data_IF_956085683682
#
_entry.id   IF_956085683682
#
_cell.length_a   1.000
_cell.length_b   1.000
_cell.length_c   1.000
_cell.angle_alpha   90.00
_cell.angle_beta   90.00
_cell.angle_gamma   90.00
#
_symmetry.space_group_name_H-M   'P 1'
#
loop_
_entity.id
_entity.type
_entity.pdbx_description
1 polymer ?
#
# COMPACT_ATOMS: atom_id res chain seq x y z
N UNK A 1 17.56 2.55 -2.62
CA UNK A 1 16.33 3.48 -3.27
C UNK A 1 15.40 3.41 -1.94
N UNK A 2 14.73 5.06 -2.21
CA UNK A 2 13.82 5.42 -1.09
C UNK A 2 12.63 5.54 -1.11
N UNK A 3 11.73 4.67 -0.57
CA UNK A 3 10.25 4.93 -0.60
C UNK A 3 9.77 6.03 -0.10
N UNK A 4 8.86 6.70 -0.46
CA UNK A 4 8.64 8.05 -0.21
C UNK A 4 6.67 7.95 0.06
N UNK A 5 7.11 8.40 1.49
CA UNK A 5 5.14 7.89 1.93
C UNK A 5 4.89 9.68 2.21
N UNK A 6 3.99 9.53 0.73
CA UNK A 6 2.75 11.32 1.02
C UNK A 6 1.76 11.03 1.78
N UNK A 7 1.46 11.27 3.07
CA UNK A 7 0.56 11.77 4.02
C UNK A 7 -0.48 12.81 3.32
N UNK A 8 -1.78 12.26 3.43
CA UNK A 8 -2.74 13.78 3.24
C UNK A 8 -4.07 13.53 3.86
N UNK A 9 -4.93 14.08 4.21
CA UNK A 9 -5.97 14.06 5.66
C UNK A 9 -6.77 12.83 5.29
N UNK A 10 -7.05 12.15 4.07
CA UNK A 10 -7.81 11.26 3.77
C UNK A 10 -7.42 9.87 2.73
N UNK A 11 -6.28 9.95 2.47
CA UNK A 11 -5.03 9.31 2.06
C UNK A 11 -4.20 9.22 2.28
N UNK A 12 -3.47 7.81 2.70
CA UNK A 12 -1.98 7.14 2.73
C UNK A 12 -1.23 7.00 1.29
N UNK A 13 -0.91 7.47 0.33
CA UNK A 13 -0.21 6.91 -0.49
C UNK A 13 1.30 6.89 -0.36
N UNK A 14 1.46 5.50 -0.66
CA UNK A 14 3.16 5.21 -0.54
C UNK A 14 3.53 4.89 -1.83
N UNK A 15 4.40 5.39 -2.15
CA UNK A 15 5.24 5.65 -3.46
C UNK A 15 6.69 5.19 -3.49
N UNK A 16 6.64 3.17 -3.93
CA UNK A 16 7.54 2.65 -4.20
C UNK A 16 9.16 2.86 -4.83
N UNK A 17 8.88 3.82 -5.55
CA UNK A 17 9.88 4.94 -6.39
C UNK A 17 9.89 3.99 -8.10
N UNK A 18 9.38 2.85 -8.18
CA UNK A 18 9.70 1.89 -9.11
C UNK A 18 7.79 0.03 -9.19
N UNK A 19 7.47 0.37 -10.55
CA UNK A 19 6.83 -0.58 -10.32
C UNK A 19 7.73 -2.29 -9.55
N UNK A 20 7.24 -2.71 -9.04
CA UNK A 20 7.55 -3.34 -8.02
C UNK A 20 6.36 -4.82 -7.75
N UNK A 21 7.08 -6.07 -7.79
CA UNK A 21 6.24 -7.14 -7.82
C UNK A 21 5.70 -7.09 -6.08
N UNK A 22 4.73 -7.37 -5.89
CA UNK A 22 3.95 -7.22 -4.34
C UNK A 22 3.12 -8.44 -4.27
N UNK A 23 3.31 -9.37 -3.16
CA UNK A 23 2.36 -10.21 -2.60
C UNK A 23 1.47 -9.86 -2.16
N UNK A 24 0.27 -9.83 -1.92
CA UNK A 24 -1.26 -9.38 -1.56
C UNK A 24 -1.58 -10.74 -1.10
N UNK A 25 -2.99 -10.79 0.28
CA UNK A 25 -3.85 -12.03 0.72
C UNK A 25 -4.29 -12.50 -0.93
N UNK A 26 -4.25 -11.53 -1.74
CA UNK A 26 -5.18 -12.01 -2.94
C UNK A 26 -3.90 -12.58 -4.05
N UNK A 27 -2.98 -12.71 -4.04
CA UNK A 27 -2.12 -13.04 -5.15
C UNK A 27 -0.90 -12.22 -5.38
N UNK A 28 0.05 -12.57 -6.39
CA UNK A 28 1.40 -11.40 -6.66
C UNK A 28 0.36 -10.31 -7.83
N UNK A 29 0.89 -9.01 -7.60
CA UNK A 29 0.48 -8.18 -8.48
C UNK A 29 1.45 -7.15 -8.70
N UNK A 30 1.51 -6.52 -9.71
CA UNK A 30 2.43 -5.14 -10.24
C UNK A 30 1.91 -4.03 -9.42
N UNK A 31 2.77 -3.32 -8.46
CA UNK A 31 2.48 -2.04 -8.22
C UNK A 31 3.44 -1.00 -7.94
N UNK A 32 3.57 0.38 -8.25
CA UNK A 32 4.02 1.46 -7.91
C UNK A 32 3.74 2.13 -6.46
N UNK A 33 2.59 2.12 -6.96
CA UNK A 33 2.04 2.91 -5.45
C UNK A 33 1.27 2.21 -4.79
N UNK A 34 0.93 2.00 -3.37
CA UNK A 34 0.36 1.93 -2.26
C UNK A 34 -0.64 2.82 -1.60
N UNK A 35 -2.13 2.83 -2.02
CA UNK A 35 -2.90 3.70 -1.55
C UNK A 35 -3.64 2.95 -0.42
N UNK A 36 -3.99 3.79 0.63
CA UNK A 36 -4.90 3.45 1.67
C UNK A 36 -5.77 4.85 2.65
N UNK A 37 -6.84 4.28 1.99
CA UNK A 37 -8.01 5.11 2.66
C UNK A 37 -9.15 4.41 3.20
N UNK A 38 -9.95 5.23 4.10
CA UNK A 38 -11.27 5.01 4.62
C UNK A 38 -12.34 4.84 3.74
N UNK A 39 -13.00 3.26 4.12
CA UNK A 39 -13.74 2.96 3.68
C UNK A 39 -14.99 3.97 3.92
N UNK A 40 -15.22 4.37 4.81
CA UNK A 40 -16.30 5.15 5.09
C UNK A 40 -15.92 7.08 4.00
N UNK A 41 -15.38 7.06 3.51
CA UNK A 41 -14.82 8.11 3.08
C UNK A 41 -15.09 7.63 1.51
N UNK A 42 -14.90 6.28 1.21
CA UNK A 42 -14.54 6.04 -0.22
C UNK A 42 -15.80 4.95 -0.76
N UNK A 43 -16.73 5.13 -0.62
CA UNK A 43 -17.97 4.29 -0.69
C UNK A 43 -17.97 3.30 -2.41
N UNK A 44 -17.10 3.93 -2.76
CA UNK A 44 -17.13 3.51 -3.91
C UNK A 44 -16.01 3.27 -4.75
N UNK A 45 -15.08 2.50 -5.40
CA UNK A 45 -13.58 2.56 -6.12
C UNK A 45 -13.46 3.78 -7.02
N UNK A 46 -14.50 4.05 -7.62
CA UNK A 46 -14.13 5.14 -8.99
C UNK A 46 -14.08 6.75 -7.97
N UNK A 47 -14.60 7.14 -6.95
CA UNK A 47 -14.23 8.21 -6.39
C UNK A 47 -12.59 8.34 -5.94
N UNK A 48 -11.58 7.37 -5.44
CA UNK A 48 -10.68 6.65 -5.33
C UNK A 48 -9.61 6.76 -5.94
N UNK A 49 -10.42 6.77 -7.58
CA UNK A 49 -9.66 6.20 -8.62
C UNK A 49 -9.19 7.73 -9.19
N UNK A 50 -10.20 8.25 -9.40
CA UNK A 50 -10.60 9.82 -9.62
C UNK A 50 -9.20 10.77 -8.71
N UNK A 51 -9.37 10.86 -7.56
CA UNK A 51 -8.49 11.45 -6.64
C UNK A 51 -7.42 10.95 -6.58
N UNK A 52 -6.48 9.27 -7.21
CA UNK A 52 -5.48 9.16 -7.51
C UNK A 52 -4.89 10.48 -8.57
N UNK A 53 -5.55 10.00 -9.94
CA UNK A 53 -5.25 10.63 -11.30
C UNK A 53 -4.82 12.60 -10.64
N UNK A 54 -5.89 12.96 -9.68
CA UNK A 54 -5.53 14.72 -9.36
C UNK A 54 -4.28 14.55 -8.48
N UNK A 55 -3.41 13.63 -7.95
CA UNK A 55 -2.60 13.59 -6.99
C UNK A 55 -1.77 12.97 -8.29
N UNK A 56 -1.76 12.83 -9.65
CA UNK A 56 -0.67 12.16 -10.55
C UNK A 56 -0.58 11.12 -10.45
N UNK A 57 -1.18 10.13 -9.57
CA UNK A 57 -1.00 8.40 -9.65
C UNK A 57 -1.53 7.91 -10.51
N UNK A 58 -1.02 7.31 -11.31
CA UNK A 58 -1.48 6.29 -12.26
C UNK A 58 -2.63 5.11 -11.78
N UNK A 59 -3.53 5.05 -11.83
CA UNK A 59 -4.29 3.93 -11.48
C UNK A 59 -3.73 2.35 -12.06
N UNK A 60 -3.52 2.23 -12.93
CA UNK A 60 -3.07 0.74 -13.21
C UNK A 60 -1.80 0.17 -12.43
N UNK A 61 -1.17 1.51 -11.58
CA UNK A 61 -0.25 1.25 -11.12
C UNK A 61 -0.05 0.91 -9.85
N UNK A 62 -1.59 1.14 -8.75
CA UNK A 62 -1.61 1.27 -7.88
C UNK A 62 -2.72 0.14 -7.13
N UNK A 63 -1.36 -0.25 -6.25
CA UNK A 63 -2.77 -1.09 -5.20
C UNK A 63 -3.68 -0.29 -3.83
N UNK A 64 -4.67 -0.32 -4.48
CA UNK A 64 -5.56 0.22 -3.06
C UNK A 64 -6.12 -0.64 -1.85
N UNK A 65 -6.25 -0.08 -0.87
CA UNK A 65 -6.62 -0.59 0.22
C UNK A 65 -7.83 -0.07 0.42
N UNK A 66 -8.94 -0.30 0.66
CA UNK A 66 -9.85 0.15 1.82
C UNK A 66 -9.90 -0.14 3.48
N UNK A 67 -9.60 0.74 4.37
CA UNK A 67 -10.00 -0.19 5.52
C UNK A 67 -11.45 0.57 6.12
N UNK A 68 -11.48 0.39 7.38
CA UNK A 68 -12.67 0.82 8.62
C UNK A 68 -11.76 1.57 9.03
N UNK A 69 -10.86 1.47 9.69
CA UNK A 69 -10.03 2.18 10.48
C UNK A 69 -9.56 3.58 9.66
N UNK A 70 -9.07 4.77 10.83
CA UNK A 70 -8.39 5.45 10.14
C UNK A 70 -7.14 5.14 9.61
N UNK A 71 -6.84 5.37 8.01
CA UNK A 71 -5.35 5.27 6.96
C UNK A 71 -4.33 5.85 7.97
N UNK A 72 -4.70 7.21 8.89
CA UNK A 72 -3.57 7.93 9.07
C UNK A 72 -3.35 7.49 10.55
N UNK A 73 -3.98 6.79 11.12
CA UNK A 73 -3.49 5.83 12.61
C UNK A 73 -3.01 4.89 12.26
N UNK A 74 -1.79 5.10 11.86
CA UNK A 74 -0.56 3.76 11.02
C UNK A 74 1.03 3.76 11.77
N UNK A 75 1.60 3.17 12.46
CA UNK A 75 2.86 3.20 12.99
C UNK A 75 3.58 2.52 11.88
N UNK A 76 5.24 3.13 12.18
CA UNK A 76 6.42 2.82 11.27
C UNK A 76 6.79 1.88 12.21
N UNK A 77 7.25 0.75 11.84
CA UNK A 77 8.30 -0.46 12.60
C UNK A 77 9.44 -0.20 11.41
N UNK A 78 10.91 0.22 11.42
CA UNK A 78 11.38 0.22 10.44
C UNK A 78 10.80 0.93 8.84
N UNK A 79 11.36 -0.33 7.34
CA UNK A 79 10.74 -0.05 6.36
C UNK A 79 9.28 -0.57 6.73
N UNK A 80 8.52 -1.38 7.83
CA UNK A 80 7.59 -1.65 7.61
C UNK A 80 6.11 -0.72 8.16
N UNK A 81 5.25 -0.48 7.39
CA UNK A 81 3.64 0.09 7.93
C UNK A 81 2.79 -0.59 9.04
N UNK A 82 2.60 -0.22 10.20
CA UNK A 82 1.75 -0.79 10.72
C UNK A 82 -0.08 -0.47 10.94
N UNK A 83 -0.81 -0.66 10.08
CA UNK A 83 -1.75 0.16 9.92
C UNK A 83 -3.19 -1.10 10.79
N UNK A 84 -4.25 -0.36 11.55
CA UNK A 84 -4.95 -1.33 11.81
C UNK A 84 -5.85 -2.10 10.88
N UNK A 85 -5.82 -3.20 10.72
CA UNK A 85 -6.34 -4.54 9.93
C UNK A 85 -5.23 -4.67 8.50
N UNK A 86 -3.96 -3.96 8.24
CA UNK A 86 -2.99 -4.07 7.05
C UNK A 86 -1.53 -4.11 7.63
N UNK A 87 -0.93 -4.60 6.93
CA UNK A 87 0.59 -4.85 7.28
C UNK A 87 0.93 -4.55 5.45
N UNK A 88 2.12 -3.52 5.95
CA UNK A 88 2.99 -2.88 4.38
C UNK A 88 4.05 -3.59 5.21
N UNK A 89 4.83 -4.44 4.60
CA UNK A 89 6.34 -4.93 4.70
C UNK A 89 7.21 -4.59 2.96
N UNK A 90 7.95 -3.81 3.15
CA UNK A 90 9.35 -2.89 2.34
C UNK A 90 9.85 -3.45 1.80
N UNK A 91 10.30 -4.32 3.29
CA UNK A 91 11.80 -4.78 3.19
C UNK A 91 11.95 -6.59 2.35
N UNK A 92 10.21 -7.11 2.47
CA UNK A 92 10.62 -8.22 1.94
C UNK A 92 9.50 -9.22 2.77
N UNK A 93 9.18 -10.16 2.10
CA UNK A 93 8.61 -11.02 3.37
C UNK A 93 8.70 -11.52 4.76
N UNK A 94 7.46 -11.54 5.37
CA UNK A 94 8.27 -11.11 6.99
C UNK A 94 7.54 -12.67 7.58
N UNK A 95 8.15 -12.96 8.72
CA UNK A 95 8.07 -14.20 9.47
C UNK A 95 6.68 -14.66 9.77
N UNK A 96 5.93 -13.99 9.89
CA UNK A 96 4.78 -14.11 9.89
C UNK A 96 3.45 -12.77 9.88
N UNK A 97 2.51 -13.11 9.26
CA UNK A 97 1.00 -12.37 9.04
C UNK A 97 0.25 -12.30 9.84
N UNK A 98 0.00 -11.31 10.74
CA UNK A 98 -1.10 -11.11 11.64
C UNK A 98 -2.14 -10.58 11.10
N UNK A 99 -2.10 -10.02 10.42
CA UNK A 99 -3.76 -8.88 9.80
C UNK A 99 -4.03 -9.91 8.91
N UNK A 100 -5.91 -9.33 8.08
CA UNK A 100 -6.05 -10.35 6.98
C UNK A 100 -5.85 -9.70 6.04
N UNK A 101 -5.53 -8.18 5.83
CA UNK A 101 -4.55 -7.70 4.56
C UNK A 101 -2.97 -7.34 5.18
N UNK A 102 -2.80 -7.71 3.57
CA UNK A 102 -1.11 -7.19 4.04
C UNK A 102 -0.33 -7.10 2.11
N UNK A 103 0.20 -6.31 2.49
CA UNK A 103 1.47 -6.24 0.99
C UNK A 103 2.59 -6.52 1.57
N UNK A 104 3.84 -7.33 0.91
CA UNK A 104 5.01 -7.35 1.04
C UNK A 104 5.47 -7.23 -0.50
N UNK A 105 7.06 -6.47 -0.66
CA UNK A 105 8.07 -6.47 -1.71
C UNK A 105 8.41 -7.87 -1.81
N UNK A 106 8.14 -8.48 -2.94
CA UNK A 106 8.80 -9.56 -3.29
C UNK A 106 10.51 -9.30 -3.50
N UNK A 107 11.33 -9.60 -2.82
CA UNK A 107 12.95 -9.61 -3.00
C UNK A 107 12.84 -10.03 -4.39
N UNK A 108 13.09 -9.07 -5.65
CA UNK A 108 13.52 -9.59 -7.38
C UNK A 108 14.47 -10.61 -6.47
N UNK A 109 14.44 -11.77 -7.14
CA UNK A 109 16.01 -12.89 -6.81
C UNK A 109 17.10 -12.13 -7.34
N UNK A 110 17.72 -11.57 -6.31
CA UNK A 110 19.20 -11.67 -6.39
C UNK A 110 19.89 -12.78 -7.46
N UNK A 111 19.69 -12.98 -8.35
CA UNK A 111 20.87 -14.19 -9.05
C UNK A 111 21.88 -14.06 -8.27
N UNK A 112 21.75 -15.20 -7.48
CA UNK A 112 23.65 -15.68 -7.04
C UNK A 112 23.88 -16.46 -8.49
#
# INVERSE_FOLDING_TARGET
>A
MQASLKVTEKLLLLDLGEVRRLVTQDGPCLARYIAVAQEARIRCVRPARARLMRLGVAPGETLLYALPADPLDFEQEGANLLLPGLRLYLEGPPEFVETPLYAWVERGGGCG
#
